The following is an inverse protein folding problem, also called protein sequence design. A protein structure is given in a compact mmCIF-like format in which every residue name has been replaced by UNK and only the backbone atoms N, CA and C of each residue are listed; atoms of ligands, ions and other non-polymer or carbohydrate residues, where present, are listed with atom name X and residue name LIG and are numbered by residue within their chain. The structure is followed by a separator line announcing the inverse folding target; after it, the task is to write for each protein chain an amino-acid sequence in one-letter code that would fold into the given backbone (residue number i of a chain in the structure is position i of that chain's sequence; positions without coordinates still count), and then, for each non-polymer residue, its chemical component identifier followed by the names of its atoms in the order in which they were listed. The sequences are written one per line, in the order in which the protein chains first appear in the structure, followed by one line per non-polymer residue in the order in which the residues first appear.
data_IF_499097609415
#
_entry.id   IF_499097609415
#
_cell.length_a   1.000
_cell.length_b   1.000
_cell.length_c   1.000
_cell.angle_alpha   90.00
_cell.angle_beta   90.00
_cell.angle_gamma   90.00
#
_symmetry.space_group_name_H-M   'P 1'
#
loop_
_entity.id
_entity.type
_entity.pdbx_description
1 polymer ?
#
# COMPACT_ATOMS: atom_id res chain seq x y z
N UNK A 1 -0.50 -10.27 5.21
CA UNK A 1 -0.74 -9.15 4.23
C UNK A 1 -2.21 -9.44 3.39
N UNK A 2 -2.66 -10.80 3.91
CA UNK A 2 -4.10 -11.10 3.65
C UNK A 2 -5.41 -10.80 4.51
N UNK A 3 -5.32 -10.38 5.78
CA UNK A 3 -6.08 -9.80 6.48
C UNK A 3 -6.27 -8.10 6.01
N UNK A 4 -5.19 -7.24 5.39
CA UNK A 4 -5.24 -5.58 5.23
C UNK A 4 -5.54 -5.71 4.29
N UNK A 5 -5.69 -6.96 3.03
CA UNK A 5 -6.04 -7.21 1.67
C UNK A 5 -7.30 -6.92 1.68
N UNK A 6 -7.97 -8.01 2.30
CA UNK A 6 -9.42 -7.99 2.74
C UNK A 6 -10.19 -7.01 3.17
N UNK A 7 -9.39 -5.87 3.74
CA UNK A 7 -10.61 -4.92 4.32
C UNK A 7 -10.16 -3.46 3.55
N UNK A 8 -9.75 -3.58 2.18
CA UNK A 8 -9.60 -2.46 1.03
C UNK A 8 -10.90 -1.67 0.82
N UNK A 9 -11.73 -2.89 0.42
CA UNK A 9 -12.93 -2.13 -0.18
C UNK A 9 -13.60 -1.51 1.06
N UNK A 10 -14.18 -2.12 1.91
CA UNK A 10 -14.85 -1.90 3.43
C UNK A 10 -13.99 -0.20 3.88
N UNK A 11 -12.39 -0.28 3.78
CA UNK A 11 -12.39 1.25 4.53
C UNK A 11 -12.41 2.40 3.34
N UNK A 12 -12.93 1.68 2.11
CA UNK A 12 -12.31 2.77 0.75
C UNK A 12 -14.11 3.39 0.84
N UNK A 13 -15.36 2.13 1.62
CA UNK A 13 -16.82 2.58 1.28
C UNK A 13 -16.63 3.56 2.70
N UNK A 14 -16.69 2.99 3.94
CA UNK A 14 -16.53 3.63 4.58
C UNK A 14 -16.27 4.99 5.03
N UNK A 15 -14.82 5.18 4.08
CA UNK A 15 -14.06 6.85 4.06
C UNK A 15 -14.88 7.69 2.83
N UNK A 16 -15.48 6.76 2.49
CA UNK A 16 -16.45 8.08 0.66
C UNK A 16 -16.10 8.11 -0.37
N UNK A 17 -14.85 7.06 -0.19
CA UNK A 17 -14.11 7.32 -1.44
C UNK A 17 -14.72 6.07 -2.78
N UNK A 18 -14.66 6.56 -3.85
CA UNK A 18 -14.98 5.89 -5.16
C UNK A 18 -14.08 4.82 -5.21
N UNK A 19 -12.91 4.89 -5.30
CA UNK A 19 -11.50 4.04 -5.45
C UNK A 19 -10.69 3.92 -3.90
N UNK A 20 -9.99 2.61 -3.77
CA UNK A 20 -9.17 2.70 -2.80
C UNK A 20 -7.47 3.42 -3.62
N UNK A 21 -7.18 3.90 -2.13
CA UNK A 21 -5.64 5.12 -2.39
C UNK A 21 -4.49 4.29 -1.38
N UNK A 22 -4.90 3.20 -1.19
CA UNK A 22 -3.77 2.21 -0.28
C UNK A 22 -3.81 0.68 -1.25
N UNK A 23 -2.66 0.42 -1.20
CA UNK A 23 -1.93 -0.75 -1.39
C UNK A 23 -1.28 -1.96 -0.71
N UNK A 24 -1.40 -2.94 -0.33
CA UNK A 24 -0.04 -3.60 0.11
C UNK A 24 0.90 -4.50 -0.54
N UNK A 25 2.06 -4.09 -0.28
CA UNK A 25 2.81 -5.24 -1.20
C UNK A 25 3.97 -5.99 -0.20
N UNK A 26 3.87 -7.46 -0.75
CA UNK A 26 5.10 -7.73 0.15
C UNK A 26 6.16 -7.67 -0.27
N UNK A 27 7.24 -7.91 0.56
CA UNK A 27 8.72 -7.56 0.01
C UNK A 27 9.44 -7.32 1.29
N UNK A 28 11.11 -6.88 1.21
CA UNK A 28 11.73 -6.98 2.18
C UNK A 28 11.87 -5.35 2.60
N UNK A 29 11.87 -5.05 3.79
CA UNK A 29 12.13 -3.10 4.30
C UNK A 29 13.45 -2.52 4.19
N UNK A 30 14.87 -3.16 3.90
CA UNK A 30 16.01 -3.39 3.51
C UNK A 30 16.11 -3.28 2.07
N UNK A 31 15.61 -3.73 0.83
CA UNK A 31 15.28 -4.01 -0.70
C UNK A 31 14.08 -3.46 -1.43
N UNK A 32 13.40 -2.37 -0.87
CA UNK A 32 12.69 -0.92 -1.24
C UNK A 32 12.77 -1.20 -2.86
N UNK A 33 13.36 -1.01 -3.55
CA UNK A 33 13.28 -0.25 -4.71
C UNK A 33 13.27 -1.97 -5.85
N UNK A 34 13.92 -2.94 -4.91
CA UNK A 34 14.01 -3.96 -5.59
C UNK A 34 13.26 -5.43 -5.59
N UNK A 35 12.82 -5.37 -4.35
CA UNK A 35 11.81 -5.91 -3.38
C UNK A 35 10.73 -5.00 -2.52
N UNK A 36 9.78 -4.47 -2.97
CA UNK A 36 9.01 -4.83 -4.04
C UNK A 36 8.36 -3.73 -4.89
N UNK A 37 9.82 -3.22 -5.77
CA UNK A 37 9.74 -2.55 -6.71
C UNK A 37 9.50 -1.03 -6.37
N UNK A 38 9.59 -0.40 -5.08
CA UNK A 38 9.53 0.54 -5.23
C UNK A 38 10.57 1.94 -5.99
N UNK A 39 9.88 2.82 -6.67
CA UNK A 39 10.45 3.65 -7.42
C UNK A 39 11.21 4.91 -6.30
N UNK A 40 12.56 5.10 -6.72
CA UNK A 40 13.48 6.02 -6.41
C UNK A 40 12.32 7.40 -6.80
N UNK A 41 12.62 7.93 -5.33
CA UNK A 41 11.93 9.81 -5.35
C UNK A 41 10.42 9.46 -5.50
N UNK A 42 9.97 8.65 -4.85
CA UNK A 42 8.27 8.69 -5.36
C UNK A 42 7.44 8.50 -4.14
N UNK A 43 7.81 8.99 -3.01
CA UNK A 43 7.29 9.13 -1.62
C UNK A 43 7.88 10.20 -1.05
N UNK A 44 6.82 10.90 -0.01
CA UNK A 44 7.05 12.11 0.20
C UNK A 44 7.12 12.30 1.77
N UNK A 45 6.73 10.30 2.34
CA UNK A 45 6.83 10.36 3.79
C UNK A 45 6.82 9.19 4.05
N UNK A 46 7.95 8.49 4.84
CA UNK A 46 7.65 6.89 4.90
C UNK A 46 7.48 6.44 6.86
N UNK A 47 7.09 5.79 6.90
CA UNK A 47 6.22 5.38 8.46
C UNK A 47 6.67 4.13 8.82
#
# INVERSE_FOLDING_TARGET
LDVAKRFIDYHTKEYGFEKANVEFRLGKIEQLTDDPGLKTNSFDVIV
#
